data_IF_257109864259
#
_entry.id   IF_257109864259
#
_cell.length_a   1.000
_cell.length_b   1.000
_cell.length_c   1.000
_cell.angle_alpha   90.00
_cell.angle_beta   90.00
_cell.angle_gamma   90.00
#
_symmetry.space_group_name_H-M   'P 1'
#
loop_
_entity.id
_entity.type
_entity.pdbx_description
1 polymer ?
#
# COMPACT_ATOMS: atom_id res chain seq x y z
N UNK A 1 -9.80 8.05 -15.73
CA UNK A 1 -9.47 7.09 -14.19
C UNK A 1 -9.15 5.38 -15.62
N UNK A 2 -8.29 5.05 -15.04
CA UNK A 2 -7.79 3.99 -15.58
C UNK A 2 -8.24 2.92 -14.95
N UNK A 3 -9.43 2.39 -15.41
CA UNK A 3 -9.86 1.35 -14.78
C UNK A 3 -9.53 0.24 -14.58
N UNK A 4 -8.95 -1.27 -13.71
CA UNK A 4 -8.75 -2.11 -13.99
C UNK A 4 -9.16 -3.17 -14.91
N UNK A 5 -8.11 -3.81 -15.70
CA UNK A 5 -8.41 -3.94 -17.02
C UNK A 5 -8.32 -5.97 -16.39
N UNK A 6 -7.84 -6.48 -15.18
CA UNK A 6 -8.24 -7.59 -14.69
C UNK A 6 -9.72 -7.71 -14.51
N UNK A 7 -10.44 -8.24 -15.77
CA UNK A 7 -12.26 -9.28 -15.68
C UNK A 7 -12.07 -9.76 -14.84
N UNK A 8 -11.53 -10.81 -14.34
CA UNK A 8 -11.72 -12.00 -13.47
C UNK A 8 -11.51 -11.60 -12.04
N UNK A 9 -11.91 -10.35 -11.45
CA UNK A 9 -11.37 -9.67 -10.71
C UNK A 9 -10.24 -10.61 -9.18
N UNK A 10 -10.45 -9.98 -8.27
CA UNK A 10 -9.64 -10.68 -7.38
C UNK A 10 -10.00 -12.31 -6.51
N UNK A 11 -9.30 -13.48 -6.97
CA UNK A 11 -9.61 -14.71 -6.72
C UNK A 11 -9.83 -14.97 -5.12
N UNK A 12 -9.19 -14.07 -4.38
CA UNK A 12 -9.24 -14.09 -2.41
C UNK A 12 -10.50 -13.57 -2.25
N UNK A 13 -11.19 -14.40 -1.10
CA UNK A 13 -12.35 -13.82 -0.36
C UNK A 13 -11.92 -12.87 0.43
N UNK A 14 -12.57 -11.76 0.81
CA UNK A 14 -12.51 -10.81 1.09
C UNK A 14 -12.50 -11.45 3.09
N UNK A 15 -11.54 -11.24 3.38
CA UNK A 15 -11.69 -11.54 4.59
C UNK A 15 -12.89 -10.84 6.04
N UNK A 16 -13.14 -11.76 6.77
CA UNK A 16 -14.10 -11.53 7.98
C UNK A 16 -13.43 -11.47 9.12
N UNK A 17 -12.22 -11.89 9.56
CA UNK A 17 -11.64 -11.90 10.84
C UNK A 17 -10.01 -11.23 10.48
N UNK A 18 -9.24 -10.71 11.79
CA UNK A 18 -7.95 -10.35 11.35
C UNK A 18 -7.25 -11.56 11.21
N UNK A 19 -7.38 -12.71 11.72
CA UNK A 19 -6.83 -13.39 11.76
C UNK A 19 -6.77 -14.22 9.71
N UNK A 20 -7.83 -14.05 9.67
CA UNK A 20 -8.26 -14.47 7.84
C UNK A 20 -7.40 -13.29 7.45
N UNK A 21 -6.86 -12.06 7.20
CA UNK A 21 -6.48 -11.22 6.35
C UNK A 21 -4.99 -11.07 7.24
N UNK A 22 -4.40 -11.39 8.24
CA UNK A 22 -3.25 -11.65 8.70
C UNK A 22 -2.64 -12.93 7.84
N UNK A 23 -3.25 -14.00 7.57
CA UNK A 23 -2.57 -15.18 6.67
C UNK A 23 -2.87 -15.02 5.40
N UNK A 24 -3.46 -13.86 4.61
CA UNK A 24 -3.66 -13.73 3.39
C UNK A 24 -2.74 -12.72 3.13
N UNK A 25 -1.95 -11.66 4.38
CA UNK A 25 -1.34 -11.12 3.76
C UNK A 25 0.26 -12.06 4.08
N UNK A 26 0.45 -12.95 4.90
CA UNK A 26 1.49 -13.56 5.00
C UNK A 26 2.20 -14.40 3.69
N UNK A 27 0.99 -14.59 3.35
CA UNK A 27 1.05 -15.85 1.70
C UNK A 27 0.97 -14.55 0.73
N UNK A 28 0.77 -13.45 1.02
CA UNK A 28 1.59 -12.82 -0.57
C UNK A 28 2.90 -11.98 -0.13
N UNK A 29 3.24 -12.01 1.07
CA UNK A 29 4.52 -11.47 1.23
C UNK A 29 5.58 -12.57 0.79
N UNK A 30 5.14 -13.92 1.23
CA UNK A 30 5.78 -14.88 0.87
C UNK A 30 6.32 -15.06 -0.97
N UNK A 31 4.41 -14.76 -1.48
CA UNK A 31 4.84 -15.00 -2.79
C UNK A 31 5.36 -14.00 -3.77
N UNK A 32 5.00 -12.91 -3.21
CA UNK A 32 6.10 -11.62 -3.76
C UNK A 32 7.17 -11.72 -3.17
N UNK A 33 7.98 -12.00 -2.11
CA UNK A 33 9.13 -12.33 -1.71
C UNK A 33 9.82 -11.21 -1.53
N UNK A 34 8.53 -10.36 -0.66
CA UNK A 34 9.04 -9.10 -0.10
C UNK A 34 9.51 -9.45 1.53
N UNK A 35 10.95 -8.34 1.21
CA UNK A 35 12.27 -7.99 2.34
C UNK A 35 11.73 -7.40 3.18
N UNK A 36 10.81 -6.02 2.71
CA UNK A 36 9.95 -4.89 3.54
C UNK A 36 9.51 -5.23 4.95
N UNK A 37 9.59 -4.71 5.94
CA UNK A 37 8.12 -4.50 6.86
C UNK A 37 7.00 -4.40 6.69
N UNK A 38 6.21 -5.49 6.79
CA UNK A 38 4.15 -4.95 6.12
C UNK A 38 3.99 -5.48 7.57
N UNK A 39 3.01 -4.51 7.71
CA UNK A 39 1.90 -4.11 8.82
C UNK A 39 0.31 -3.84 8.04
N UNK A 40 -0.08 -4.90 9.20
CA UNK A 40 -1.67 -5.03 8.36
C UNK A 40 -2.64 -4.10 9.11
N UNK A 41 -3.45 -3.34 8.55
CA UNK A 41 -4.57 -2.86 9.09
C UNK A 41 -5.47 -3.70 9.82
N UNK A 42 -6.04 -2.91 10.75
CA UNK A 42 -7.04 -3.54 11.84
C UNK A 42 -8.36 -3.49 11.03
N UNK A 43 -9.37 -4.61 11.63
CA UNK A 43 -10.33 -5.07 10.54
C UNK A 43 -11.42 -3.74 10.69
N UNK A 44 -11.03 -2.36 11.53
CA UNK A 44 -11.99 -1.29 11.22
C UNK A 44 -11.42 -0.60 10.02
N UNK A 45 -10.79 -0.32 9.26
CA UNK A 45 -9.73 -0.06 8.56
C UNK A 45 -8.94 1.38 8.70
N UNK A 46 -8.49 1.91 10.16
CA UNK A 46 -8.62 3.66 10.50
C UNK A 46 -7.25 3.70 9.19
N UNK A 47 -6.16 2.71 9.01
CA UNK A 47 -5.32 3.24 8.16
C UNK A 47 -5.90 3.56 6.72
N UNK A 48 -6.40 2.75 6.27
CA UNK A 48 -6.94 3.08 4.80
C UNK A 48 -8.12 4.22 4.68
N UNK A 49 -8.95 4.63 6.12
CA UNK A 49 -9.63 5.80 6.22
C UNK A 49 -8.84 7.06 6.11
N UNK A 50 -8.03 6.98 6.50
CA UNK A 50 -7.27 8.20 6.78
C UNK A 50 -6.26 8.80 5.66
N UNK A 51 -5.97 7.14 5.09
CA UNK A 51 -4.65 7.31 3.73
C UNK A 51 -5.20 7.72 2.83
N UNK A 52 -6.72 6.75 2.47
CA UNK A 52 -7.46 6.78 1.25
C UNK A 52 -7.45 5.82 0.73
N UNK A 53 -8.54 5.27 -0.42
CA UNK A 53 -8.99 4.09 -0.70
C UNK A 53 -8.33 3.50 -1.68
N UNK A 54 -7.29 3.76 -2.19
CA UNK A 54 -6.12 3.26 -3.28
C UNK A 54 -5.54 2.26 -3.25
N UNK A 55 -5.56 1.11 -4.15
CA UNK A 55 -4.69 -0.45 -3.76
C UNK A 55 -3.44 -0.09 -3.67
N UNK A 56 -2.71 0.65 -4.12
CA UNK A 56 -1.46 1.20 -4.84
C UNK A 56 -1.15 2.14 -4.87
N UNK A 57 -1.68 3.04 -3.17
CA UNK A 57 -1.42 4.49 -3.21
C UNK A 57 0.26 4.44 -2.30
N UNK A 58 0.74 5.29 -1.98
CA UNK A 58 1.99 5.33 -1.33
C UNK A 58 2.05 6.84 -1.01
N UNK A 59 2.85 7.14 -0.11
CA UNK A 59 3.56 8.66 0.84
C UNK A 59 5.01 8.21 1.40
N UNK A 60 5.39 9.64 0.95
CA UNK A 60 6.76 9.42 1.13
C UNK A 60 6.93 10.46 2.47
N UNK A 61 7.06 10.35 3.54
CA UNK A 61 7.41 11.15 4.62
C UNK A 61 8.99 10.91 5.32
N UNK A 62 9.14 12.75 5.76
CA UNK A 62 10.31 13.10 5.81
C UNK A 62 10.44 13.01 6.89
N UNK A 63 12.22 13.26 7.68
CA UNK A 63 12.73 12.65 8.94
C UNK A 63 11.71 13.72 9.82
N UNK A 64 11.18 14.67 9.56
CA UNK A 64 10.47 15.57 10.21
C UNK A 64 8.99 14.90 10.49
N UNK A 65 8.71 13.88 10.02
CA UNK A 65 7.23 13.42 10.23
C UNK A 65 6.49 14.21 9.24
N UNK A 66 6.54 14.33 8.63
CA UNK A 66 5.14 15.06 7.61
C UNK A 66 5.78 14.65 6.51
N UNK A 67 4.37 14.66 5.40
CA UNK A 67 4.26 13.93 4.19
C UNK A 67 4.69 14.93 3.43
N UNK A 68 5.81 14.48 2.42
CA UNK A 68 6.28 15.66 1.28
C UNK A 68 5.56 15.32 0.06
N UNK A 69 5.24 13.92 0.04
CA UNK A 69 4.09 13.74 -1.26
C UNK A 69 3.42 12.34 -0.83
N UNK A 70 2.41 12.74 -1.94
CA UNK A 70 1.17 11.28 -1.26
C UNK A 70 1.13 11.01 -3.17
N UNK A 71 0.98 9.93 -3.03
CA UNK A 71 0.70 9.25 -4.62
C UNK A 71 -0.37 8.46 -4.54
N UNK A 72 -1.67 9.10 -5.22
CA UNK A 72 -2.87 8.50 -5.00
C UNK A 72 -2.57 7.01 -6.14
N UNK A 73 -2.06 7.20 -6.83
CA UNK A 73 -1.19 5.92 -8.01
C UNK A 73 0.20 6.13 -7.70
N UNK A 74 0.50 4.85 -7.03
CA UNK A 74 2.15 4.44 -7.24
C UNK A 74 2.82 4.97 -8.68
N UNK A 75 3.72 5.64 -8.34
CA UNK A 75 4.83 5.82 -9.73
C UNK A 75 6.43 5.92 -8.97
N UNK A 76 7.02 4.83 -9.72
CA UNK A 76 8.02 4.59 -8.97
C UNK A 76 9.22 5.79 -9.70
N UNK A 77 8.90 6.25 -10.76
CA UNK A 77 9.91 7.34 -11.38
C UNK A 77 9.35 8.67 -10.59
N UNK A 78 7.94 9.33 -10.69
CA UNK A 78 7.60 10.34 -9.67
C UNK A 78 8.74 10.30 -8.12
N UNK A 79 8.56 8.96 -7.28
CA UNK A 79 9.23 8.56 -6.23
C UNK A 79 10.46 9.28 -5.95
N UNK A 80 11.15 8.29 -6.92
CA UNK A 80 12.72 8.10 -6.66
C UNK A 80 13.03 10.10 -7.25
N UNK A 81 12.56 10.51 -8.20
CA UNK A 81 12.43 11.65 -7.95
C UNK A 81 12.22 12.93 -6.92
N UNK A 82 11.35 12.76 -6.16
CA UNK A 82 11.48 13.13 -4.78
C UNK A 82 11.92 12.84 -3.80
N UNK A 83 12.09 12.00 -3.43
CA UNK A 83 13.77 11.28 -2.76
C UNK A 83 15.03 11.99 -3.13
N UNK A 84 15.02 11.58 -4.22
CA UNK A 84 16.66 12.48 -4.51
C UNK A 84 16.50 13.98 -4.28
N UNK A 85 15.42 14.43 -4.71
CA UNK A 85 15.61 16.17 -4.25
C UNK A 85 15.29 16.32 -2.77
N UNK A 86 14.83 15.52 -1.74
CA UNK A 86 14.91 15.95 -0.59
C UNK A 86 16.14 15.37 0.29
N UNK A 87 16.97 14.42 -0.34
CA UNK A 87 18.07 13.83 0.52
C UNK A 87 19.13 15.01 0.05
N UNK A 88 18.95 16.48 -0.72
CA UNK A 88 20.37 17.19 -1.21
C UNK A 88 19.98 17.97 -0.44
#
# INVERSE_FOLDING_TARGET
MMYSEDKKGNPVKQPQTYEERNNLAIKCIKDAKLTISVVVDKMDNIVWRKFGPAPNLAYFIGMDKKVVTAHEWYNVSKLETTIKNYIK
#
